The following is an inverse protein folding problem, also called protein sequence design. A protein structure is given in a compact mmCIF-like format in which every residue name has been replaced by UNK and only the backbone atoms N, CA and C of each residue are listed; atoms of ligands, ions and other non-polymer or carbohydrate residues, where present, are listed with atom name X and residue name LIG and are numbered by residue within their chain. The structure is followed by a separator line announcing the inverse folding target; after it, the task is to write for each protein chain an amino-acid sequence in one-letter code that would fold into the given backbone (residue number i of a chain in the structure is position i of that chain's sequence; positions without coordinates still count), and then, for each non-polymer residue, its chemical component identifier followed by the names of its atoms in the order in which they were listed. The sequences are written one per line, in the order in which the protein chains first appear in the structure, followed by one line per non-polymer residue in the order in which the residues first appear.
data_IF_989322850269
#
_entry.id   IF_989322850269
#
_cell.length_a   1.000
_cell.length_b   1.000
_cell.length_c   1.000
_cell.angle_alpha   90.00
_cell.angle_beta   90.00
_cell.angle_gamma   90.00
#
_symmetry.space_group_name_H-M   'P 1'
#
loop_
_entity.id
_entity.type
_entity.pdbx_description
1 polymer ?
#
# COMPACT_ATOMS: atom_id res chain seq x y z
N UNK A 1 -23.15 -2.56 5.17
CA UNK A 1 -22.30 -0.97 4.17
C UNK A 1 -20.80 -1.64 4.91
N UNK A 2 -19.72 -2.21 4.26
CA UNK A 2 -18.51 -2.31 5.04
C UNK A 2 -18.00 -0.53 5.62
N UNK A 3 -17.57 -0.65 6.90
CA UNK A 3 -17.36 0.39 7.34
C UNK A 3 -15.65 0.76 6.70
N UNK A 4 -15.28 1.75 5.84
CA UNK A 4 -14.39 2.43 5.50
C UNK A 4 -13.14 2.49 6.43
N UNK A 5 -11.89 1.54 5.79
CA UNK A 5 -11.07 1.55 6.63
C UNK A 5 -10.38 3.26 6.93
N UNK A 6 -10.21 3.92 8.22
CA UNK A 6 -9.42 4.98 8.31
C UNK A 6 -8.13 5.08 7.85
N UNK A 7 -7.51 6.36 7.11
CA UNK A 7 -6.87 6.54 6.63
C UNK A 7 -5.41 6.82 7.67
N UNK A 8 -5.48 7.04 8.61
CA UNK A 8 -4.64 7.08 9.86
C UNK A 8 -4.18 5.69 10.56
N UNK A 9 -5.22 4.77 9.86
CA UNK A 9 -4.50 3.40 10.62
C UNK A 9 -3.13 3.26 10.13
N UNK A 10 -2.64 2.26 11.01
CA UNK A 10 -1.12 1.35 11.30
C UNK A 10 -0.99 0.88 10.08
N UNK A 11 -0.18 0.43 9.37
CA UNK A 11 0.05 -1.11 8.79
C UNK A 11 -0.32 -2.23 9.57
N UNK A 12 0.33 -2.34 10.74
CA UNK A 12 0.72 -3.38 11.48
C UNK A 12 -0.87 -3.84 12.12
N UNK A 13 -1.40 -2.43 12.49
CA UNK A 13 -3.18 -2.48 13.21
C UNK A 13 -4.12 -3.49 11.68
N UNK A 14 -4.02 -2.51 10.96
CA UNK A 14 -4.49 -2.98 9.43
C UNK A 14 -4.40 -4.30 9.46
N UNK A 15 -2.86 -4.88 9.17
CA UNK A 15 -2.78 -6.41 8.79
C UNK A 15 -3.38 -7.06 9.79
N UNK A 16 -3.45 -7.00 11.29
CA UNK A 16 -4.14 -7.75 12.28
C UNK A 16 -5.16 -7.36 12.07
N UNK A 17 -6.05 -6.62 11.48
CA UNK A 17 -7.60 -6.07 11.43
C UNK A 17 -8.01 -7.03 10.41
N UNK A 18 -7.32 -7.36 9.37
CA UNK A 18 -7.77 -7.52 7.91
C UNK A 18 -7.08 -9.24 7.99
N UNK A 19 -6.36 -9.65 9.18
CA UNK A 19 -5.87 -11.02 9.30
C UNK A 19 -4.93 -11.52 8.08
N UNK A 20 -4.37 -10.68 7.91
CA UNK A 20 -3.19 -10.88 6.70
C UNK A 20 -1.69 -11.18 7.85
N UNK A 21 -0.75 -11.60 6.88
CA UNK A 21 0.56 -12.10 7.54
C UNK A 21 1.20 -10.28 7.66
N UNK A 22 2.01 -10.27 8.82
CA UNK A 22 3.03 -9.43 8.94
C UNK A 22 3.85 -8.74 7.78
N UNK A 23 3.99 -8.24 6.65
CA UNK A 23 4.64 -7.77 5.88
C UNK A 23 4.06 -8.12 4.38
N UNK A 24 2.51 -8.44 4.75
CA UNK A 24 1.69 -8.68 3.40
C UNK A 24 1.52 -6.62 2.74
N UNK A 25 1.49 -6.17 3.55
CA UNK A 25 1.55 -4.41 2.95
C UNK A 25 3.08 -4.40 2.89
N UNK A 26 2.91 -3.95 1.22
CA UNK A 26 4.68 -3.33 0.99
C UNK A 26 4.62 -2.16 0.10
N UNK A 27 5.60 -0.99 0.57
CA UNK A 27 5.76 0.06 -0.23
C UNK A 27 6.13 -0.48 -1.56
N UNK A 28 5.87 0.83 -2.43
CA UNK A 28 5.75 0.70 -3.38
C UNK A 28 7.90 0.32 -4.17
N UNK A 29 8.55 0.36 -3.33
CA UNK A 29 9.71 -0.28 -3.51
C UNK A 29 9.81 -1.96 -3.30
N UNK A 30 8.34 -2.42 -3.28
CA UNK A 30 8.47 -3.88 -3.04
C UNK A 30 8.80 -4.39 -1.86
N UNK A 31 9.78 -3.24 -0.88
CA UNK A 31 10.03 -3.77 0.32
C UNK A 31 8.92 -3.26 1.52
N UNK A 32 9.04 -4.67 2.75
CA UNK A 32 8.00 -4.53 3.74
C UNK A 32 7.51 -2.90 4.46
N UNK A 33 6.01 -2.60 4.08
CA UNK A 33 6.24 -1.40 4.97
C UNK A 33 6.10 -1.20 6.04
N UNK A 34 7.04 -0.40 6.79
CA UNK A 34 6.68 -0.33 8.22
C UNK A 34 5.28 -0.17 9.04
N UNK A 35 5.37 -1.29 9.44
CA UNK A 35 4.24 -1.41 10.53
C UNK A 35 3.82 -0.20 11.05
N UNK A 36 4.51 1.00 11.62
CA UNK A 36 4.15 2.34 11.97
C UNK A 36 4.15 3.35 10.91
N UNK A 37 4.37 2.98 9.86
CA UNK A 37 3.35 3.89 8.69
C UNK A 37 1.85 3.51 8.62
N UNK A 38 1.60 4.99 8.44
CA UNK A 38 0.14 5.40 8.23
C UNK A 38 -0.31 4.94 6.85
N UNK A 39 -1.78 4.28 6.93
CA UNK A 39 -2.03 3.55 5.57
C UNK A 39 -2.13 4.86 4.01
N UNK A 40 -2.48 6.14 4.50
CA UNK A 40 -2.69 7.39 3.91
C UNK A 40 -1.83 7.95 3.21
N UNK A 41 -0.57 7.58 3.85
CA UNK A 41 0.49 7.96 3.56
C UNK A 41 1.17 6.90 2.36
N UNK A 42 1.12 5.84 2.57
CA UNK A 42 0.76 4.73 1.52
C UNK A 42 -0.12 4.69 0.49
N UNK A 43 -1.21 5.69 0.29
CA UNK A 43 -2.03 5.66 -0.49
C UNK A 43 -1.28 6.82 -1.25
N UNK A 44 -0.82 7.60 -0.48
CA UNK A 44 -0.18 8.84 -1.60
C UNK A 44 0.88 8.92 -1.97
N UNK A 45 2.00 8.31 -1.25
CA UNK A 45 3.08 7.47 -2.52
C UNK A 45 2.46 6.59 -3.79
N UNK A 46 1.51 5.63 -3.41
CA UNK A 46 0.68 4.97 -4.70
C UNK A 46 0.39 5.76 -5.49
N UNK A 47 -0.46 6.64 -5.13
CA UNK A 47 -1.22 7.81 -6.00
C UNK A 47 0.24 8.59 -6.72
N UNK A 48 0.82 8.75 -6.53
CA UNK A 48 2.22 9.84 -7.04
C UNK A 48 2.64 8.59 -8.04
N UNK A 49 3.20 7.06 -7.23
CA UNK A 49 3.55 6.75 -8.75
C UNK A 49 2.83 6.38 -9.77
N UNK A 50 1.10 5.89 -9.41
CA UNK A 50 0.50 5.87 -10.36
C UNK A 50 -0.11 6.89 -11.54
N UNK A 51 0.41 8.23 -10.93
CA UNK A 51 0.17 9.52 -11.78
C UNK A 51 1.20 9.62 -12.89
N UNK A 52 2.68 8.85 -12.86
CA UNK A 52 3.35 9.07 -14.04
C UNK A 52 2.84 7.68 -14.93
N UNK A 53 2.60 8.52 -16.04
CA UNK A 53 2.25 7.85 -17.13
C UNK A 53 3.29 6.63 -17.58
N UNK A 54 2.65 5.25 -17.56
CA UNK A 54 3.63 4.10 -17.41
C UNK A 54 3.74 4.48 -19.09
N UNK A 55 5.18 4.31 -18.99
CA UNK A 55 5.87 4.57 -20.69
C UNK A 55 6.64 3.37 -20.41
N UNK A 56 5.98 2.61 -21.42
CA UNK A 56 6.94 0.97 -21.82
C UNK A 56 7.14 -0.04 -20.86
N UNK A 57 5.41 -0.78 -20.66
CA UNK A 57 5.46 -1.94 -20.56
C UNK A 57 5.57 -2.58 -21.97
N UNK A 58 6.69 -2.89 -22.11
CA UNK A 58 6.94 -3.79 -23.25
C UNK A 58 6.66 -5.09 -23.12
N UNK A 59 5.37 -5.77 -23.94
CA UNK A 59 4.99 -7.45 -23.98
C UNK A 59 6.32 -7.73 -24.71
N UNK A 60 7.08 -9.13 -23.79
CA UNK A 60 8.03 -9.40 -24.79
C UNK A 60 7.02 -10.84 -25.57
N UNK A 61 7.36 -10.69 -26.73
CA UNK A 61 6.63 -11.52 -28.01
C UNK A 61 6.77 -12.71 -27.86
#
# INVERSE_FOLDING_TARGET
MARKIRKDIKVGSLEKKLILASGSIKNLDGRDARSDKKLGALQKDAEKVLKKPITNFEIPK
#
